data_IF_822439863105
#
_entry.id   IF_822439863105
#
_cell.length_a   1.000
_cell.length_b   1.000
_cell.length_c   1.000
_cell.angle_alpha   90.00
_cell.angle_beta   90.00
_cell.angle_gamma   90.00
#
_symmetry.space_group_name_H-M   'P 1'
#
loop_
_entity.id
_entity.type
_entity.pdbx_description
1 polymer ?
#
# COMPACT_ATOMS: atom_id res chain seq x y z
N UNK A 1 -17.49 -36.26 -12.69
CA UNK A 1 -18.28 -35.06 -12.93
C UNK A 1 -17.62 -33.57 -13.84
N UNK A 2 -17.87 -33.09 -14.19
CA UNK A 2 -17.29 -32.53 -15.31
C UNK A 2 -16.81 -30.90 -14.69
N UNK A 3 -15.58 -30.98 -14.52
CA UNK A 3 -15.07 -30.06 -13.98
C UNK A 3 -14.84 -28.21 -14.69
N UNK A 4 -16.10 -27.49 -14.04
CA UNK A 4 -16.45 -25.85 -14.79
C UNK A 4 -15.11 -25.27 -14.05
N UNK A 5 -14.62 -24.29 -14.50
CA UNK A 5 -13.89 -23.20 -14.17
C UNK A 5 -14.47 -22.49 -13.41
N UNK A 6 -14.00 -21.81 -11.97
CA UNK A 6 -15.09 -21.23 -10.95
C UNK A 6 -15.11 -19.95 -11.92
N UNK A 7 -14.44 -19.44 -12.35
CA UNK A 7 -15.11 -18.04 -13.05
C UNK A 7 -16.58 -18.60 -13.74
N UNK A 8 -16.78 -19.15 -14.37
CA UNK A 8 -17.91 -19.50 -15.39
C UNK A 8 -18.98 -20.00 -13.96
N UNK A 9 -18.51 -20.43 -12.98
CA UNK A 9 -19.33 -20.68 -11.86
C UNK A 9 -19.65 -19.05 -10.88
N UNK A 10 -19.17 -18.48 -11.00
CA UNK A 10 -18.96 -17.00 -10.67
C UNK A 10 -20.29 -16.00 -11.58
N UNK A 11 -19.48 -16.18 -13.09
CA UNK A 11 -20.45 -15.29 -13.94
C UNK A 11 -21.76 -15.96 -13.97
N UNK A 12 -21.89 -17.51 -14.07
CA UNK A 12 -23.17 -17.71 -14.06
C UNK A 12 -24.39 -17.85 -12.70
N UNK A 13 -23.76 -17.75 -11.95
CA UNK A 13 -24.20 -17.76 -10.42
C UNK A 13 -24.64 -16.32 -10.38
N UNK A 14 -23.71 -15.28 -10.91
CA UNK A 14 -24.17 -13.59 -10.86
C UNK A 14 -25.52 -13.65 -12.02
N UNK A 15 -25.48 -13.87 -13.03
CA UNK A 15 -26.49 -13.72 -14.58
C UNK A 15 -27.43 -14.56 -14.10
N UNK A 16 -27.53 -15.64 -13.50
CA UNK A 16 -29.13 -16.35 -12.77
C UNK A 16 -29.40 -16.08 -11.81
N UNK A 17 -28.72 -15.01 -10.70
CA UNK A 17 -29.17 -14.49 -9.89
C UNK A 17 -30.22 -13.31 -10.29
N UNK A 18 -30.07 -12.76 -11.13
CA UNK A 18 -30.53 -11.29 -12.05
C UNK A 18 -31.52 -11.85 -12.80
N UNK A 19 -31.77 -12.87 -13.87
CA UNK A 19 -32.04 -13.31 -14.66
C UNK A 19 -32.71 -15.00 -15.02
N UNK A 20 -32.75 -15.43 -14.17
CA UNK A 20 -32.94 -16.71 -13.85
C UNK A 20 -34.49 -17.06 -14.21
N UNK A 21 -35.28 -15.96 -13.56
CA UNK A 21 -36.68 -15.82 -13.44
C UNK A 21 -37.17 -15.70 -15.30
N UNK A 22 -36.54 -15.56 -15.94
CA UNK A 22 -36.57 -15.42 -17.58
C UNK A 22 -36.68 -16.92 -18.78
N UNK A 23 -35.76 -17.54 -17.56
CA UNK A 23 -35.88 -19.21 -18.28
C UNK A 23 -36.31 -19.90 -17.14
N UNK A 24 -37.38 -20.07 -16.53
CA UNK A 24 -37.34 -20.60 -15.14
C UNK A 24 -38.93 -21.65 -15.99
N UNK A 25 -39.62 -21.31 -16.89
CA UNK A 25 -40.23 -22.12 -17.77
C UNK A 25 -39.89 -22.67 -18.62
N UNK A 26 -38.36 -22.46 -19.29
CA UNK A 26 -38.01 -23.69 -20.30
C UNK A 26 -38.03 -25.25 -19.70
N UNK A 27 -37.49 -26.17 -20.29
CA UNK A 27 -37.74 -27.32 -19.74
C UNK A 27 -36.23 -27.63 -19.63
N UNK A 28 -36.35 -28.29 -18.21
CA UNK A 28 -34.70 -28.32 -17.91
C UNK A 28 -33.83 -27.10 -16.67
N UNK A 29 -34.50 -26.20 -17.31
CA UNK A 29 -34.65 -24.91 -16.52
C UNK A 29 -35.42 -24.70 -14.92
N UNK A 30 -35.78 -25.28 -14.09
CA UNK A 30 -37.19 -24.88 -13.63
C UNK A 30 -36.25 -24.49 -12.02
N UNK A 31 -36.29 -23.66 -11.46
CA UNK A 31 -36.39 -22.81 -10.53
C UNK A 31 -35.38 -24.02 -9.17
N UNK A 32 -35.54 -25.17 -9.35
CA UNK A 32 -35.36 -26.27 -8.20
C UNK A 32 -33.93 -26.99 -9.58
N UNK A 33 -33.81 -26.89 -10.76
CA UNK A 33 -32.88 -27.58 -11.37
C UNK A 33 -31.58 -26.70 -11.50
N UNK A 34 -32.28 -25.66 -11.41
CA UNK A 34 -30.93 -23.90 -11.87
C UNK A 34 -30.25 -24.28 -10.22
N UNK A 35 -31.16 -24.25 -8.75
CA UNK A 35 -30.65 -24.78 -7.71
C UNK A 35 -29.54 -25.49 -7.50
N UNK A 36 -30.12 -26.59 -8.10
CA UNK A 36 -29.17 -28.19 -7.82
C UNK A 36 -28.07 -27.92 -8.46
N UNK A 37 -28.13 -27.34 -9.78
CA UNK A 37 -27.15 -27.07 -10.64
C UNK A 37 -26.12 -26.07 -10.08
N UNK A 38 -26.12 -25.43 -9.53
CA UNK A 38 -25.09 -24.19 -8.43
C UNK A 38 -24.76 -24.83 -7.55
N UNK A 39 -25.59 -25.86 -6.74
CA UNK A 39 -25.23 -26.16 -5.32
C UNK A 39 -24.31 -27.12 -5.64
N UNK A 40 -24.33 -28.33 -6.81
CA UNK A 40 -23.52 -29.43 -6.47
C UNK A 40 -22.11 -28.77 -6.92
N UNK A 41 -22.06 -27.55 -7.89
CA UNK A 41 -20.50 -27.00 -7.75
C UNK A 41 -20.16 -26.19 -6.48
N UNK A 42 -21.45 -25.54 -5.77
CA UNK A 42 -20.52 -24.57 -4.11
C UNK A 42 -19.64 -25.32 -3.73
N UNK A 43 -19.53 -26.37 -3.30
CA UNK A 43 -18.65 -27.43 -2.35
C UNK A 43 -17.53 -27.37 -3.09
N UNK A 44 -17.02 -27.20 -4.33
CA UNK A 44 -15.62 -27.33 -4.83
C UNK A 44 -15.21 -25.88 -5.21
N UNK A 45 -15.85 -25.03 -5.27
CA UNK A 45 -15.21 -23.60 -5.32
C UNK A 45 -15.18 -22.48 -4.18
N UNK A 46 -14.17 -21.82 -3.93
CA UNK A 46 -13.57 -20.92 -3.39
C UNK A 46 -14.63 -20.18 -2.19
N UNK A 47 -13.86 -19.60 -1.03
CA UNK A 47 -15.83 -19.10 -0.05
C UNK A 47 -15.76 -18.02 -0.60
N UNK A 48 -14.91 -16.66 -1.35
CA UNK A 48 -15.59 -15.78 -1.97
C UNK A 48 -16.88 -16.43 -3.53
N UNK A 49 -16.47 -17.55 -3.91
CA UNK A 49 -18.15 -17.23 -5.03
C UNK A 49 -18.63 -18.01 -4.25
N UNK A 50 -18.64 -19.10 -2.86
CA UNK A 50 -19.84 -19.09 -1.99
C UNK A 50 -20.54 -17.87 -1.69
N UNK A 51 -19.79 -17.00 -1.34
CA UNK A 51 -20.25 -15.62 -0.55
C UNK A 51 -21.65 -15.11 -1.72
N UNK A 52 -20.99 -15.08 -3.15
CA UNK A 52 -21.76 -14.50 -4.39
C UNK A 52 -22.50 -15.26 -4.60
N UNK A 53 -22.72 -16.65 -4.26
CA UNK A 53 -23.84 -17.58 -4.25
C UNK A 53 -24.93 -17.47 -3.27
N UNK A 54 -24.18 -17.21 -2.28
CA UNK A 54 -25.02 -16.63 -1.52
C UNK A 54 -26.54 -15.54 -1.91
N UNK A 55 -25.71 -14.68 -2.20
CA UNK A 55 -26.33 -13.79 -2.77
C UNK A 55 -27.44 -13.77 -4.07
N UNK A 56 -27.09 -14.99 -4.90
CA UNK A 56 -28.05 -15.56 -6.09
C UNK A 56 -28.95 -16.18 -4.96
N UNK A 57 -28.96 -16.64 -3.88
CA UNK A 57 -29.87 -17.44 -3.05
C UNK A 57 -30.92 -16.74 -2.49
N UNK A 58 -30.33 -15.39 -1.85
CA UNK A 58 -31.55 -14.10 -1.82
C UNK A 58 -32.55 -14.00 -2.18
N UNK A 59 -31.38 -13.40 -3.62
CA UNK A 59 -32.49 -13.38 -4.94
C UNK A 59 -33.64 -14.21 -5.14
N UNK A 60 -33.13 -15.40 -5.60
CA UNK A 60 -34.29 -16.54 -5.55
C UNK A 60 -35.33 -16.86 -4.22
N UNK A 61 -35.18 -16.58 -3.70
CA UNK A 61 -35.85 -16.50 -2.38
C UNK A 61 -36.95 -15.36 -2.20
N UNK A 62 -36.79 -14.18 -2.83
CA UNK A 62 -38.00 -13.08 -3.09
C UNK A 62 -38.59 -13.89 -4.53
N UNK A 63 -37.57 -14.11 -5.60
CA UNK A 63 -38.72 -14.60 -6.89
C UNK A 63 -38.87 -16.04 -6.62
N UNK A 64 -38.84 -17.04 -6.25
CA UNK A 64 -39.12 -17.98 -6.31
C UNK A 64 -39.84 -18.84 -4.68
N UNK A 65 -40.97 -18.30 -4.67
CA UNK A 65 -41.71 -19.17 -3.07
C UNK A 65 -41.45 -20.27 -3.28
N UNK A 66 -41.59 -21.37 -4.29
CA UNK A 66 -41.60 -22.75 -4.34
C UNK A 66 -40.10 -23.29 -3.80
N UNK A 67 -39.25 -22.64 -4.04
CA UNK A 67 -37.88 -23.54 -3.63
C UNK A 67 -37.32 -22.48 -2.44
N UNK A 68 -37.88 -21.65 -1.68
CA UNK A 68 -37.78 -20.64 -0.15
C UNK A 68 -37.55 -21.48 0.86
N UNK A 69 -38.25 -22.94 1.39
CA UNK A 69 -37.62 -23.47 2.45
C UNK A 69 -36.46 -24.50 1.69
N UNK A 70 -35.52 -24.55 0.81
CA UNK A 70 -34.35 -25.17 0.70
C UNK A 70 -33.35 -23.96 0.79
N UNK A 71 -34.13 -23.03 0.74
CA UNK A 71 -33.13 -21.90 0.59
C UNK A 71 -32.79 -21.54 2.13
N UNK A 72 -33.80 -21.35 3.20
CA UNK A 72 -34.01 -21.67 4.16
C UNK A 72 -32.43 -22.63 5.04
N UNK A 73 -32.97 -23.27 4.36
CA UNK A 73 -31.93 -24.74 4.97
C UNK A 73 -30.34 -24.59 4.65
N UNK A 74 -30.33 -23.98 3.34
CA UNK A 74 -28.91 -23.95 2.79
C UNK A 74 -28.16 -22.78 3.51
N UNK A 75 -28.98 -21.22 4.41
CA UNK A 75 -29.03 -20.60 4.79
C UNK A 75 -28.06 -20.70 6.66
N UNK A 76 -29.25 -21.66 7.08
CA UNK A 76 -28.97 -22.00 8.26
C UNK A 76 -27.84 -22.76 8.36
N UNK A 77 -27.42 -23.76 7.34
CA UNK A 77 -26.16 -24.56 7.49
C UNK A 77 -24.86 -23.59 7.63
N UNK A 78 -24.94 -22.53 6.91
CA UNK A 78 -24.03 -21.42 6.58
C UNK A 78 -24.01 -20.39 7.43
N UNK A 79 -24.76 -20.47 8.37
CA UNK A 79 -24.72 -19.52 9.36
C UNK A 79 -23.30 -19.89 10.73
N UNK A 80 -23.40 -21.63 10.96
CA UNK A 80 -22.24 -22.36 11.76
C UNK A 80 -20.72 -22.45 11.18
N UNK A 81 -20.82 -22.02 9.80
CA UNK A 81 -19.58 -21.98 9.04
C UNK A 81 -18.24 -21.11 9.70
N UNK A 82 -17.02 -21.43 9.81
CA UNK A 82 -15.99 -20.41 10.58
C UNK A 82 -15.26 -19.25 9.78
N UNK A 83 -15.62 -19.17 8.12
CA UNK A 83 -15.86 -18.06 7.52
C UNK A 83 -16.89 -16.71 8.19
N UNK A 84 -15.83 -15.82 7.90
CA UNK A 84 -16.83 -14.49 8.41
C UNK A 84 -17.80 -13.83 8.09
N UNK A 85 -17.45 -14.12 6.33
CA UNK A 85 -18.31 -13.49 5.24
C UNK A 85 -19.58 -14.22 4.67
N UNK A 86 -19.22 -15.56 4.58
CA UNK A 86 -20.06 -16.30 4.58
C UNK A 86 -21.56 -16.59 5.86
N UNK A 87 -20.45 -16.55 6.87
CA UNK A 87 -21.23 -16.69 8.06
C UNK A 87 -22.39 -15.40 8.47
N UNK A 88 -21.27 -14.18 8.41
CA UNK A 88 -22.21 -13.02 8.22
C UNK A 88 -23.71 -12.95 7.06
N UNK A 89 -23.18 -13.64 6.24
CA UNK A 89 -24.06 -12.69 5.04
C UNK A 89 -25.21 -14.04 5.15
N UNK A 90 -25.25 -15.24 6.00
CA UNK A 90 -25.84 -16.38 5.89
C UNK A 90 -26.70 -15.91 7.09
N UNK A 91 -26.48 -15.64 7.99
CA UNK A 91 -26.79 -15.13 9.59
C UNK A 91 -27.99 -13.73 8.43
N UNK A 92 -27.82 -12.58 8.35
CA UNK A 92 -28.29 -11.60 7.67
C UNK A 92 -29.42 -12.09 6.51
N UNK A 93 -28.90 -12.60 5.59
CA UNK A 93 -30.31 -13.51 5.16
C UNK A 93 -30.84 -14.73 5.02
N UNK A 94 -31.25 -15.14 6.37
CA UNK A 94 -31.81 -16.08 6.85
C UNK A 94 -32.48 -15.18 7.40
N UNK A 95 -32.38 -14.11 8.37
CA UNK A 95 -33.39 -12.97 8.85
C UNK A 95 -34.12 -12.67 7.88
N UNK A 96 -33.78 -12.24 7.05
CA UNK A 96 -34.75 -11.48 6.29
C UNK A 96 -35.52 -12.17 5.52
N UNK A 97 -34.91 -13.39 5.27
CA UNK A 97 -36.08 -14.45 4.37
C UNK A 97 -37.07 -15.44 5.18
N UNK A 98 -37.11 -15.07 6.51
CA UNK A 98 -37.75 -15.64 7.40
C UNK A 98 -38.58 -15.13 7.54
N UNK A 99 -38.53 -13.42 7.39
CA UNK A 99 -39.81 -12.76 7.68
C UNK A 99 -41.00 -12.88 7.03
N UNK A 100 -42.33 -12.36 7.62
CA UNK A 100 -43.51 -12.27 7.04
C UNK A 100 -43.63 -12.02 5.90
N UNK A 101 -44.42 -12.74 5.34
CA UNK A 101 -44.77 -12.38 3.09
C UNK A 101 -44.72 -10.95 3.53
N UNK A 102 -45.92 -10.13 4.41
CA UNK A 102 -46.26 -9.24 4.50
C UNK A 102 -45.05 -8.16 4.53
N UNK A 103 -44.08 -8.30 4.98
CA UNK A 103 -42.66 -7.55 4.85
C UNK A 103 -42.46 -7.05 3.00
N UNK A 104 -42.35 -5.81 3.13
CA UNK A 104 -41.98 -5.13 1.60
C UNK A 104 -39.88 -5.23 1.51
N UNK A 105 -39.40 -5.43 2.76
CA UNK A 105 -38.24 -5.11 2.92
C UNK A 105 -37.73 -6.32 2.26
N UNK A 106 -37.77 -7.51 2.02
CA UNK A 106 -37.06 -8.31 1.33
C UNK A 106 -37.32 -8.13 -0.45
N UNK A 107 -38.19 -7.39 -0.76
CA UNK A 107 -38.74 -7.34 -2.42
C UNK A 107 -37.32 -5.78 -2.55
N UNK A 108 -37.59 -4.89 -1.39
CA UNK A 108 -37.01 -3.69 -1.96
C UNK A 108 -35.45 -3.66 -1.63
N UNK A 109 -35.14 -4.97 -1.11
CA UNK A 109 -33.43 -5.14 -0.95
C UNK A 109 -32.77 -5.93 -2.44
N UNK A 110 -34.04 -6.66 -2.94
CA UNK A 110 -33.72 -7.53 -4.12
C UNK A 110 -34.26 -6.81 -4.94
N UNK A 111 -34.45 -5.27 -5.60
CA UNK A 111 -35.06 -4.54 -6.51
C UNK A 111 -33.65 -4.80 -7.59
N UNK A 112 -34.16 -4.50 -8.96
CA UNK A 112 -33.04 -5.18 -10.33
C UNK A 112 -32.29 -4.00 -9.48
N UNK A 113 -31.04 -4.16 -10.04
CA UNK A 113 -29.74 -3.48 -9.81
C UNK A 113 -29.54 -2.51 -11.07
N UNK A 114 -29.30 -1.29 -10.69
CA UNK A 114 -29.27 -0.15 -11.85
C UNK A 114 -27.81 -0.27 -12.99
N UNK A 115 -28.10 0.00 -13.96
CA UNK A 115 -27.16 0.31 -15.00
C UNK A 115 -25.83 0.79 -14.67
N UNK A 116 -24.52 0.16 -15.21
CA UNK A 116 -23.82 0.41 -14.15
C UNK A 116 -22.98 1.96 -15.19
N UNK A 117 -22.69 2.98 -14.53
CA UNK A 117 -22.35 4.09 -14.88
C UNK A 117 -21.07 4.03 -16.06
N UNK A 118 -21.28 4.89 -16.99
CA UNK A 118 -20.49 4.41 -18.20
C UNK A 118 -19.12 4.91 -17.42
N UNK A 119 -17.98 4.11 -17.21
CA UNK A 119 -16.93 4.50 -16.58
C UNK A 119 -15.99 4.32 -17.90
N UNK A 120 -14.44 4.75 -17.55
CA UNK A 120 -13.78 4.22 -18.59
C UNK A 120 -12.98 2.68 -18.33
N UNK A 121 -12.41 1.63 -19.38
CA UNK A 121 -12.43 0.35 -18.79
C UNK A 121 -11.71 -0.08 -18.11
N UNK A 122 -11.49 -0.52 -16.81
CA UNK A 122 -11.17 -1.04 -15.90
C UNK A 122 -9.72 -2.23 -16.65
N UNK A 123 -9.94 -2.80 -17.63
CA UNK A 123 -9.72 -3.65 -18.52
C UNK A 123 -8.67 -3.12 -19.53
N UNK A 124 -9.08 -1.73 -20.15
CA UNK A 124 -7.93 -0.74 -20.78
C UNK A 124 -6.52 -0.05 -19.95
N UNK A 125 -7.34 -0.24 -18.62
CA UNK A 125 -6.50 0.30 -17.89
C UNK A 125 -4.91 -0.37 -16.97
N UNK A 126 -5.73 -2.09 -17.23
CA UNK A 126 -5.04 -3.05 -16.99
C UNK A 126 -3.98 -2.99 -17.79
N UNK A 127 -4.51 -3.80 -19.18
CA UNK A 127 -3.51 -3.84 -20.51
C UNK A 127 -2.67 -2.63 -20.61
N UNK A 128 -2.85 -1.63 -20.38
CA UNK A 128 -1.82 -0.10 -20.41
C UNK A 128 -0.60 -0.26 -19.21
N UNK A 129 -1.05 -0.90 -18.05
CA UNK A 129 -0.23 -0.97 -17.22
C UNK A 129 0.63 -2.23 -17.25
N UNK A 130 -0.10 -3.72 -18.07
CA UNK A 130 0.90 -4.54 -18.22
C UNK A 130 2.36 -4.06 -19.18
N UNK A 131 1.57 -3.65 -20.52
CA UNK A 131 2.10 -2.91 -21.15
C UNK A 131 3.07 -1.49 -21.00
N UNK A 132 2.87 -1.52 -20.09
CA UNK A 132 4.18 -0.04 -19.51
C UNK A 132 5.13 -0.93 -19.10
N UNK A 133 4.97 -2.23 -18.17
CA UNK A 133 5.75 -2.83 -17.47
C UNK A 133 6.96 -3.63 -18.65
N UNK A 134 6.40 -3.40 -20.16
CA UNK A 134 7.38 -4.34 -21.22
C UNK A 134 8.28 -2.95 -21.90
N UNK A 135 9.57 -2.63 -21.59
CA UNK A 135 10.09 -1.85 -21.98
C UNK A 135 10.84 -1.25 -23.26
N UNK A 136 9.65 -2.10 -23.99
CA UNK A 136 9.66 -1.59 -25.95
C UNK A 136 8.78 -0.51 -26.11
N UNK A 137 8.74 0.99 -26.14
CA UNK A 137 8.55 2.00 -26.31
C UNK A 137 7.76 2.08 -27.39
N UNK A 138 8.09 1.47 -28.63
CA UNK A 138 8.18 1.08 -30.11
C UNK A 138 7.04 0.43 -30.97
N UNK A 139 6.28 -0.27 -30.21
CA UNK A 139 5.37 -1.20 -30.56
C UNK A 139 3.84 -0.05 -31.06
N UNK A 140 3.86 -0.15 -32.28
CA UNK A 140 2.78 0.80 -32.63
C UNK A 140 1.27 -0.03 -32.45
N UNK A 141 0.18 -0.09 -31.52
CA UNK A 141 -0.70 -0.81 -31.53
C UNK A 141 -1.83 -1.18 -32.29
N UNK A 142 -2.17 -2.03 -33.09
CA UNK A 142 -3.17 -1.88 -33.94
C UNK A 142 -4.17 -1.62 -33.65
N UNK A 143 -5.23 -0.72 -33.83
CA UNK A 143 -5.73 0.58 -33.13
C UNK A 143 -5.86 1.67 -33.77
N UNK A 144 -5.28 1.84 -34.86
CA UNK A 144 -5.84 3.06 -35.57
C UNK A 144 -5.23 4.39 -34.96
N UNK A 145 -4.88 5.06 -35.39
CA UNK A 145 -4.31 7.03 -35.45
C UNK A 145 -5.01 7.35 -33.98
N UNK A 146 -6.19 7.00 -33.91
CA UNK A 146 -7.43 7.78 -33.00
C UNK A 146 -6.83 7.54 -31.44
N UNK A 147 -6.64 5.69 -31.47
CA UNK A 147 -6.35 5.43 -30.22
C UNK A 147 -4.42 6.17 -29.66
N UNK A 148 -3.84 6.27 -30.58
CA UNK A 148 -2.46 7.26 -30.29
C UNK A 148 -2.82 9.06 -29.89
N UNK A 149 -3.56 9.61 -31.09
CA UNK A 149 -4.61 10.96 -30.27
C UNK A 149 -5.02 10.89 -28.60
N UNK A 150 -5.92 10.66 -28.69
CA UNK A 150 -6.32 10.33 -27.13
C UNK A 150 -5.33 10.28 -26.36
N UNK A 151 -4.23 9.45 -26.53
CA UNK A 151 -3.16 9.41 -25.78
C UNK A 151 -2.08 10.46 -25.26
N UNK A 152 -2.36 11.27 -26.56
CA UNK A 152 -1.40 12.81 -26.87
C UNK A 152 -2.21 13.91 -25.63
N UNK A 153 -3.29 13.66 -26.23
CA UNK A 153 -4.61 14.68 -25.16
C UNK A 153 -4.61 14.64 -24.03
N UNK A 154 -4.58 13.38 -23.72
CA UNK A 154 -4.75 12.96 -22.10
C UNK A 154 -3.32 12.98 -21.01
N UNK A 155 -2.23 13.14 -22.09
CA UNK A 155 -1.13 13.81 -21.17
C UNK A 155 -1.13 15.28 -21.06
N UNK A 156 -1.16 16.28 -22.07
CA UNK A 156 -2.04 17.19 -22.05
C UNK A 156 -2.27 17.68 -21.06
N UNK A 157 -3.90 17.05 -20.83
CA UNK A 157 -4.69 17.78 -19.70
C UNK A 157 -3.62 17.52 -18.43
N UNK A 158 -2.96 16.59 -18.19
CA UNK A 158 -2.55 16.29 -16.61
C UNK A 158 -1.29 17.31 -16.56
N UNK A 159 -1.27 18.52 -17.48
CA UNK A 159 0.29 19.14 -17.05
C UNK A 159 -0.16 20.50 -17.30
N UNK A 160 -1.51 20.86 -16.91
CA UNK A 160 -1.92 22.46 -16.97
C UNK A 160 -2.96 22.78 -15.57
N UNK A 161 -2.71 22.46 -14.40
CA UNK A 161 -3.35 22.98 -13.38
C UNK A 161 -2.36 23.30 -12.20
N UNK A 162 -1.65 24.46 -12.62
CA UNK A 162 -1.11 24.95 -11.66
C UNK A 162 -0.18 26.72 -11.90
N UNK A 163 -1.41 27.45 -11.93
CA UNK A 163 -0.65 29.16 -11.73
C UNK A 163 -1.88 29.75 -11.40
N UNK A 164 -1.64 31.00 -10.68
CA UNK A 164 -2.36 31.35 -9.61
C UNK A 164 -3.07 32.70 -9.72
N UNK A 165 -3.92 33.10 -8.93
CA UNK A 165 -4.56 35.23 -8.59
C UNK A 165 -5.07 36.19 -9.66
N UNK A 166 -6.57 35.99 -9.30
CA UNK A 166 -6.46 37.49 -8.63
C UNK A 166 -8.17 37.32 -8.73
N UNK A 167 -8.31 37.83 -7.57
CA UNK A 167 -9.85 38.82 -7.06
C UNK A 167 -10.48 39.88 -8.31
N UNK A 168 -12.07 39.67 -8.05
CA UNK A 168 -13.06 40.83 -8.04
C UNK A 168 -14.31 40.88 -8.21
N UNK A 169 -15.22 40.56 -7.19
CA UNK A 169 -16.87 41.03 -7.51
C UNK A 169 -17.61 40.59 -8.90
N UNK A 170 -18.89 39.45 -8.26
CA UNK A 170 -20.34 40.10 -8.57
C UNK A 170 -20.85 38.87 -7.71
N UNK A 171 -21.69 39.10 -7.03
CA UNK A 171 -22.84 37.84 -6.24
C UNK A 171 -24.08 38.17 -7.58
N UNK A 172 -24.41 37.17 -8.08
CA UNK A 172 -25.73 36.10 -7.47
C UNK A 172 -25.91 35.40 -8.50
N UNK A 173 -25.58 33.88 -7.52
CA UNK A 173 -26.29 32.74 -8.39
C UNK A 173 -25.80 31.42 -7.48
N UNK A 174 -25.19 31.84 -6.30
CA UNK A 174 -24.44 30.95 -5.45
C UNK A 174 -25.41 30.36 -3.94
N UNK A 175 -26.56 29.81 -4.66
CA UNK A 175 -27.75 29.31 -3.16
C UNK A 175 -28.39 27.61 -4.03
N UNK A 176 -27.79 27.50 -4.77
CA UNK A 176 -28.05 25.84 -5.72
C UNK A 176 -26.85 25.51 -5.43
N UNK A 177 -25.40 25.78 -5.11
CA UNK A 177 -24.26 24.97 -5.63
C UNK A 177 -23.93 24.47 -4.41
N UNK A 178 -24.72 25.07 -3.34
CA UNK A 178 -24.16 24.59 -1.38
C UNK A 178 -25.15 23.27 -0.86
N UNK A 179 -26.42 22.92 -1.78
CA UNK A 179 -27.28 21.80 -1.32
C UNK A 179 -27.12 20.56 -2.09
N UNK A 180 -25.68 20.51 -2.94
CA UNK A 180 -25.22 19.43 -3.33
C UNK A 180 -24.28 18.71 -2.78
N UNK A 181 -23.98 19.15 -1.24
CA UNK A 181 -23.06 18.45 -0.70
C UNK A 181 -23.72 18.09 0.45
N UNK A 182 -24.88 17.50 0.82
CA UNK A 182 -25.64 16.51 2.04
C UNK A 182 -26.03 15.30 1.18
N UNK A 183 -25.19 14.58 0.92
CA UNK A 183 -25.19 12.92 0.32
C UNK A 183 -25.45 12.18 1.84
N UNK A 184 -26.57 11.86 2.29
CA UNK A 184 -26.93 11.35 3.42
C UNK A 184 -27.51 9.66 2.98
N UNK A 185 -26.59 9.48 2.17
CA UNK A 185 -26.94 7.68 1.65
C UNK A 185 -25.80 6.99 0.69
N UNK A 186 -24.40 7.11 2.00
CA UNK A 186 -23.77 6.36 1.38
C UNK A 186 -23.72 4.58 1.72
N UNK A 187 -23.86 4.07 0.69
CA UNK A 187 -24.17 2.66 0.83
C UNK A 187 -23.19 2.35 -0.24
N UNK A 188 -21.85 1.69 0.51
CA UNK A 188 -20.92 1.36 0.58
C UNK A 188 -20.91 0.45 -1.13
N UNK A 189 -20.64 0.89 -1.95
CA UNK A 189 -19.92 0.41 -3.07
C UNK A 189 -18.48 -0.98 -2.96
N UNK A 190 -19.03 -1.79 -2.72
CA UNK A 190 -17.63 -2.91 -2.64
C UNK A 190 -17.46 -2.91 -3.36
N UNK A 191 -15.69 -2.41 -3.72
CA UNK A 191 -14.66 -2.67 -4.49
C UNK A 191 -14.10 -4.46 -4.01
N UNK A 192 -13.71 -4.87 -4.80
CA UNK A 192 -12.74 -6.07 -5.34
C UNK A 192 -11.80 -6.02 -3.42
N UNK A 193 -12.05 -6.32 -3.04
CA UNK A 193 -11.02 -7.07 -1.65
C UNK A 193 -10.01 -6.66 -2.16
N UNK A 194 -9.41 -5.36 -1.67
CA UNK A 194 -8.49 -4.50 -1.06
C UNK A 194 -8.64 -4.68 -0.24
N UNK A 195 -7.81 -5.57 0.90
CA UNK A 195 -7.52 -5.17 2.56
C UNK A 195 -7.87 -3.80 3.00
N UNK A 196 -8.86 -3.07 3.37
CA UNK A 196 -8.63 -1.82 3.53
C UNK A 196 -7.41 -1.28 4.37
N UNK A 197 -6.59 -0.88 3.28
CA UNK A 197 -5.50 -0.68 3.95
C UNK A 197 -5.44 0.50 4.97
N UNK A 198 -5.06 0.51 6.19
CA UNK A 198 -5.19 1.65 7.06
C UNK A 198 -5.07 2.67 6.77
N UNK A 199 -6.10 3.69 6.48
CA UNK A 199 -5.66 5.14 6.69
C UNK A 199 -4.53 5.70 7.05
N UNK A 200 -3.30 5.45 6.51
CA UNK A 200 -2.37 6.43 7.49
C UNK A 200 -2.65 7.72 8.28
N UNK A 201 -2.19 7.72 9.84
CA UNK A 201 -2.10 8.83 10.37
C UNK A 201 -0.85 10.18 9.59
N UNK A 202 -1.92 10.98 9.15
CA UNK A 202 -1.09 12.20 8.42
C UNK A 202 -0.99 13.45 9.36
N UNK A 203 0.45 13.98 9.57
CA UNK A 203 0.45 15.14 10.22
C UNK A 203 1.93 15.49 9.57
N UNK A 204 2.11 17.30 9.19
CA UNK A 204 3.69 17.71 8.86
C UNK A 204 4.66 17.23 10.04
N UNK A 205 4.47 16.84 11.29
CA UNK A 205 5.56 16.55 12.10
C UNK A 205 6.10 15.04 11.96
N UNK A 206 5.11 13.81 11.73
CA UNK A 206 5.22 12.75 11.27
C UNK A 206 5.85 12.43 10.44
N UNK A 207 5.65 12.93 9.39
CA UNK A 207 6.65 13.02 8.10
C UNK A 207 7.89 13.65 8.14
N UNK A 208 8.20 14.32 9.22
CA UNK A 208 9.73 14.97 8.96
C UNK A 208 10.34 14.21 10.55
N UNK A 209 9.65 13.49 11.40
CA UNK A 209 10.35 12.74 12.11
C UNK A 209 10.64 11.41 11.70
N UNK A 210 9.71 10.65 10.92
CA UNK A 210 10.18 9.64 9.60
C UNK A 210 11.11 9.47 8.64
N UNK A 211 10.94 10.79 8.31
CA UNK A 211 12.22 10.72 7.28
C UNK A 211 13.45 11.58 8.24
N UNK A 212 13.58 11.64 9.42
CA UNK A 212 14.80 11.91 10.36
C UNK A 212 14.92 10.18 11.21
N UNK A 213 14.06 9.54 11.31
CA UNK A 213 14.70 8.71 11.77
C UNK A 213 14.69 7.31 10.94
N UNK A 214 14.94 8.01 9.57
CA UNK A 214 15.25 6.88 7.76
C UNK A 214 16.98 6.92 8.20
N UNK A 215 17.56 8.08 8.82
CA UNK A 215 19.02 7.94 9.22
C UNK A 215 19.67 8.06 10.52
N UNK A 216 18.18 8.45 11.38
CA UNK A 216 19.35 8.50 12.87
C UNK A 216 18.73 6.93 13.20
N UNK A 217 19.22 6.57 14.89
CA UNK A 217 18.49 5.47 14.94
C UNK A 217 17.74 5.60 15.85
N UNK A 218 17.43 6.64 16.85
CA UNK A 218 16.48 7.13 18.03
C UNK A 218 15.92 7.85 17.45
N UNK A 219 14.63 8.37 18.08
CA UNK A 219 13.82 9.44 18.13
C UNK A 219 12.11 9.22 17.83
N UNK A 220 11.04 10.69 17.92
CA UNK A 220 10.01 10.58 18.56
C UNK A 220 9.37 10.39 16.85
N UNK A 221 8.43 9.33 16.60
CA UNK A 221 8.07 8.95 15.10
C UNK A 221 6.62 9.58 15.44
N UNK A 222 5.73 10.02 16.37
CA UNK A 222 4.58 10.61 16.57
C UNK A 222 4.20 11.33 17.69
N UNK A 223 3.84 11.96 18.78
CA UNK A 223 3.41 12.58 19.77
C UNK A 223 2.09 13.34 19.33
N UNK A 224 0.91 13.06 19.90
CA UNK A 224 0.04 13.63 20.20
C UNK A 224 -0.23 15.08 21.80
N UNK A 225 -1.76 14.81 22.01
CA UNK A 225 -1.89 15.61 23.03
C UNK A 225 -2.12 13.93 24.30
N UNK A 226 -2.43 13.12 23.74
CA UNK A 226 -2.70 11.93 24.36
C UNK A 226 -1.62 10.83 24.59
N UNK A 227 -1.13 10.54 23.72
CA UNK A 227 0.20 9.64 23.44
C UNK A 227 1.49 10.13 22.55
N UNK A 228 2.79 9.62 23.09
CA UNK A 228 4.31 9.89 22.49
C UNK A 228 4.49 8.18 21.51
N UNK A 229 4.71 8.33 20.41
CA UNK A 229 5.35 7.02 20.14
C UNK A 229 7.21 7.20 20.02
N UNK A 230 7.91 7.19 20.80
CA UNK A 230 9.09 6.76 20.49
C UNK A 230 9.91 5.58 19.97
N UNK A 231 10.87 5.82 18.86
CA UNK A 231 11.62 4.72 18.28
C UNK A 231 12.68 4.40 18.26
N UNK A 232 13.48 3.38 18.64
CA UNK A 232 14.58 3.12 19.00
C UNK A 232 15.37 1.52 18.26
N UNK A 233 16.27 2.05 16.84
CA UNK A 233 16.48 1.06 16.30
C UNK A 233 18.05 0.31 16.30
N UNK A 234 18.63 -1.08 15.86
CA UNK A 234 19.53 -1.61 16.25
C UNK A 234 19.39 -2.27 14.81
N UNK A 235 20.63 -2.15 13.77
CA UNK A 235 21.02 -3.08 12.74
C UNK A 235 21.66 -4.23 12.90
N UNK A 236 22.02 -5.07 12.48
CA UNK A 236 23.23 -6.19 11.90
C UNK A 236 23.02 -7.11 11.33
N UNK A 237 23.41 -6.98 10.24
CA UNK A 237 23.59 -7.90 8.74
C UNK A 237 21.98 -7.78 8.41
N UNK A 238 21.06 -9.04 7.97
CA UNK A 238 20.22 -9.17 7.84
C UNK A 238 18.75 -8.95 8.95
N UNK A 239 19.53 -8.75 10.40
CA UNK A 239 18.81 -8.76 11.47
C UNK A 239 18.67 -7.33 11.94
N UNK A 240 17.23 -7.06 12.41
CA UNK A 240 17.08 -5.77 13.13
C UNK A 240 16.43 -5.99 14.42
N UNK A 241 16.71 -4.97 15.40
CA UNK A 241 15.88 -4.74 16.69
C UNK A 241 15.60 -3.41 16.83
N UNK A 242 14.44 -3.20 16.97
CA UNK A 242 13.34 -1.91 16.96
C UNK A 242 12.39 -1.82 18.42
N UNK A 243 12.74 -1.01 18.96
CA UNK A 243 12.31 -0.82 20.66
C UNK A 243 11.17 0.18 20.04
N UNK A 244 9.75 -0.16 20.13
CA UNK A 244 9.00 1.19 20.51
C UNK A 244 8.30 1.51 21.97
N UNK A 245 8.54 3.31 22.19
CA UNK A 245 7.99 3.27 23.55
C UNK A 245 6.94 3.87 23.43
N UNK A 246 6.37 3.52 24.17
CA UNK A 246 4.40 4.32 24.06
C UNK A 246 4.10 4.63 25.38
N UNK A 247 4.74 6.05 25.08
CA UNK A 247 4.46 7.04 26.24
C UNK A 247 3.14 7.52 26.78
N UNK A 248 2.12 7.11 27.90
CA UNK A 248 0.84 7.09 28.27
C UNK A 248 1.01 9.10 28.24
N UNK A 249 0.47 9.65 28.14
CA UNK A 249 0.91 11.55 28.20
C UNK A 249 -0.70 11.86 29.14
N UNK A 250 -1.60 11.09 29.23
CA UNK A 250 -2.59 11.02 30.14
C UNK A 250 -2.57 10.82 31.90
N UNK A 251 -3.48 11.61 32.45
CA UNK A 251 -3.65 10.73 33.89
C UNK A 251 -4.66 10.34 34.25
N UNK A 252 -5.07 9.12 32.93
CA UNK A 252 -6.00 8.03 33.03
C UNK A 252 -5.30 7.11 32.23
N UNK A 253 -5.50 5.52 32.70
CA UNK A 253 -4.76 4.34 32.08
C UNK A 253 -5.38 4.46 30.45
N UNK A 254 -4.72 4.28 29.69
CA UNK A 254 -4.83 3.78 27.89
C UNK A 254 -5.65 2.05 28.20
N UNK A 255 -6.89 1.62 28.47
CA UNK A 255 -7.17 0.34 28.14
C UNK A 255 -7.44 -0.20 26.72
N UNK A 256 -7.87 -1.57 26.70
CA UNK A 256 -7.74 -1.82 24.89
C UNK A 256 -7.05 -1.59 24.19
N UNK A 257 -6.02 -1.05 24.79
CA UNK A 257 -4.09 -1.06 23.85
C UNK A 257 -3.82 -2.11 23.19
N UNK A 258 -3.48 -2.24 21.78
CA UNK A 258 -3.46 -2.73 20.78
C UNK A 258 -2.75 -2.35 20.00
N UNK A 259 -1.57 -3.11 19.31
CA UNK A 259 -0.50 -2.92 18.75
C UNK A 259 0.15 -4.17 17.65
N UNK A 260 0.16 -3.20 16.37
CA UNK A 260 0.08 -4.28 15.60
C UNK A 260 0.81 -4.05 14.32
N UNK A 261 1.69 -4.91 13.42
CA UNK A 261 2.50 -4.54 12.52
C UNK A 261 1.69 -5.13 11.03
N UNK A 262 1.53 -4.26 10.44
CA UNK A 262 1.35 -4.73 8.78
C UNK A 262 2.31 -4.70 7.76
N UNK A 263 2.71 -5.93 6.94
CA UNK A 263 3.58 -6.06 6.01
C UNK A 263 2.87 -6.18 4.72
N UNK A 264 3.44 -5.47 3.89
CA UNK A 264 3.28 -5.25 2.49
C UNK A 264 3.54 -6.69 1.89
N UNK A 265 5.01 -6.45 1.87
CA UNK A 265 5.29 -8.03 1.39
C UNK A 265 5.95 -9.06 2.45
N UNK A 266 5.48 -9.83 2.61
CA UNK A 266 5.74 -10.96 3.85
C UNK A 266 7.11 -11.93 3.49
N UNK A 267 6.88 -11.75 2.31
CA UNK A 267 8.56 -13.06 1.42
C UNK A 267 9.66 -12.10 1.75
N UNK A 268 9.63 -10.90 1.42
CA UNK A 268 10.59 -9.98 1.61
C UNK A 268 10.95 -9.40 2.89
N UNK A 269 10.21 -9.01 3.60
CA UNK A 269 10.74 -8.53 5.02
C UNK A 269 9.85 -9.59 5.98
N UNK A 270 10.10 -9.95 7.27
CA UNK A 270 9.45 -10.39 8.40
C UNK A 270 9.70 -9.42 9.42
N UNK A 271 8.54 -8.72 10.01
CA UNK A 271 8.70 -8.03 11.56
C UNK A 271 7.48 -8.89 12.43
N UNK A 272 7.73 -9.09 13.98
CA UNK A 272 7.08 -9.64 14.99
C UNK A 272 7.14 -9.29 16.24
N UNK A 273 6.52 -8.58 17.26
CA UNK A 273 7.02 -8.42 18.35
C UNK A 273 7.44 -9.49 18.76
N UNK A 274 8.38 -9.47 20.36
CA UNK A 274 9.41 -10.50 21.11
C UNK A 274 8.43 -10.84 22.06
N UNK A 275 7.05 -9.70 22.67
CA UNK A 275 6.80 -10.56 23.09
C UNK A 275 4.98 -9.65 22.84
N UNK A 276 3.65 -10.10 23.48
CA UNK A 276 2.11 -10.12 23.19
C UNK A 276 2.68 -8.18 23.82
N UNK A 277 1.96 -7.90 23.24
CA UNK A 277 2.04 -5.97 23.60
C UNK A 277 1.33 -6.03 24.99
N UNK A 278 1.28 -5.50 26.20
CA UNK A 278 0.32 -5.12 26.82
C UNK A 278 -1.28 -4.67 26.69
N UNK A 279 -2.20 -4.98 27.23
CA UNK A 279 -3.81 -4.58 26.77
C UNK A 279 -3.97 -3.48 27.93
N UNK A 280 -3.03 -2.81 28.67
CA UNK A 280 -3.45 -2.00 29.05
C UNK A 280 -1.82 -0.95 28.79
N UNK A 281 -2.19 0.65 29.18
CA UNK A 281 -0.36 1.65 29.26
C UNK A 281 -0.88 2.53 30.58
N UNK A 282 -0.01 2.50 31.84
CA UNK A 282 -0.43 3.18 32.74
C UNK A 282 -0.50 4.51 32.63
N UNK A 283 -1.25 5.06 33.22
CA UNK A 283 -1.20 6.83 33.64
C UNK A 283 0.40 7.48 33.86
N UNK A 284 0.92 8.33 33.03
CA UNK A 284 2.03 9.10 32.88
C UNK A 284 3.25 8.02 32.69
N UNK A 285 2.78 6.85 32.09
CA UNK A 285 4.53 5.86 32.05
C UNK A 285 4.65 5.56 30.69
N UNK A 286 5.69 5.18 30.60
CA UNK A 286 6.18 4.15 28.82
C UNK A 286 6.15 3.26 29.52
N UNK A 287 5.33 2.39 28.19
CA UNK A 287 5.60 0.92 27.90
C UNK A 287 6.74 0.49 26.50
N UNK A 288 7.51 -0.13 26.77
CA UNK A 288 8.38 -0.46 25.70
C UNK A 288 7.91 -1.65 25.47
N UNK A 289 8.20 -1.84 23.87
CA UNK A 289 7.76 -2.88 23.39
C UNK A 289 8.79 -3.17 22.41
N UNK A 290 9.29 -4.82 21.61
CA UNK A 290 10.80 -4.93 21.39
C UNK A 290 9.96 -5.88 19.97
N UNK A 291 10.28 -4.86 18.79
CA UNK A 291 10.01 -5.75 17.45
C UNK A 291 11.26 -6.61 16.86
N UNK A 292 11.51 -8.05 16.43
CA UNK A 292 12.11 -8.30 15.74
C UNK A 292 12.12 -8.52 14.45
N UNK A 293 12.76 -8.09 13.55
CA UNK A 293 12.93 -7.26 12.32
C UNK A 293 13.80 -8.28 11.50
N UNK A 294 13.70 -9.08 10.25
CA UNK A 294 14.24 -10.11 9.38
C UNK A 294 14.45 -9.69 7.89
N UNK A 295 15.20 -8.87 7.38
CA UNK A 295 14.93 -8.51 5.98
C UNK A 295 15.59 -9.92 4.97
N UNK A 296 14.27 -10.93 4.46
CA UNK A 296 14.79 -12.14 3.55
C UNK A 296 15.08 -11.36 2.33
N UNK A 297 14.73 -10.89 1.47
CA UNK A 297 14.99 -10.00 0.37
C UNK A 297 14.70 -8.56 0.06
N UNK A 298 14.62 -7.95 -1.28
CA UNK A 298 14.58 -6.78 -1.34
C UNK A 298 13.36 -6.35 -1.30
N UNK A 299 12.92 -4.90 -0.37
CA UNK A 299 11.51 -4.14 -0.57
C UNK A 299 11.73 -2.56 -0.53
N UNK A 300 10.58 -2.61 -0.71
CA UNK A 300 10.38 -1.15 -0.89
C UNK A 300 9.32 -0.33 0.32
N UNK A 301 8.63 -1.14 0.28
CA UNK A 301 7.30 -0.83 0.90
C UNK A 301 7.61 -0.99 2.86
N UNK A 302 7.88 0.31 3.14
CA UNK A 302 7.94 -0.10 4.75
C UNK A 302 6.74 -0.57 5.60
N UNK A 303 6.99 -1.00 6.75
CA UNK A 303 5.89 -2.04 7.44
C UNK A 303 5.09 -0.41 8.11
N UNK A 304 3.72 -0.98 8.33
CA UNK A 304 3.12 -0.40 9.03
C UNK A 304 2.78 -1.00 10.79
N UNK A 305 2.59 0.27 11.46
CA UNK A 305 2.55 0.28 12.79
C UNK A 305 0.72 0.68 12.95
N UNK A 306 -0.16 -0.51 13.42
CA UNK A 306 -1.39 0.24 13.85
C UNK A 306 -1.59 -0.08 15.55
N UNK A 307 -1.91 1.05 15.61
CA UNK A 307 -2.23 1.04 17.47
C UNK A 307 -3.48 1.76 17.72
N UNK A 308 -4.15 1.06 18.97
CA UNK A 308 -5.69 1.34 19.03
C UNK A 308 -6.09 1.08 20.70
N UNK A 309 -6.26 2.52 20.64
CA UNK A 309 -6.59 2.00 22.38
C UNK A 309 -7.85 2.71 22.91
N UNK A 310 -8.27 2.59 23.84
CA UNK A 310 -9.46 3.43 24.81
C UNK A 310 -8.69 4.82 25.59
N UNK A 311 -9.38 6.13 25.16
CA UNK A 311 -8.99 6.96 26.25
C UNK A 311 -10.20 8.16 26.10
N UNK A 312 -11.79 7.52 26.72
CA UNK A 312 -12.69 7.91 26.57
C UNK A 312 -13.35 7.61 25.54
N UNK A 313 -12.91 7.85 24.39
CA UNK A 313 -13.38 7.10 22.96
C UNK A 313 -12.48 6.13 22.51
N UNK A 314 -12.96 5.52 21.39
CA UNK A 314 -11.80 4.49 21.10
C UNK A 314 -10.90 5.31 19.26
N UNK A 315 -9.53 5.42 20.14
CA UNK A 315 -8.58 6.37 18.87
C UNK A 315 -7.55 5.15 18.19
N UNK A 316 -7.38 5.15 16.96
CA UNK A 316 -6.45 4.40 15.68
C UNK A 316 -5.74 5.24 15.14
N UNK A 317 -4.62 4.70 15.40
CA UNK A 317 -2.84 5.27 15.05
C UNK A 317 -2.24 4.21 13.75
N UNK A 318 -2.04 4.97 12.38
CA UNK A 318 -1.43 4.19 11.85
C UNK A 318 -0.62 4.20 11.10
N UNK A 319 0.79 4.21 11.30
CA UNK A 319 2.32 5.01 11.19
C UNK A 319 3.11 4.37 10.57
N UNK A 320 3.80 4.52 9.36
CA UNK A 320 5.28 4.15 8.87
C UNK A 320 6.19 3.87 9.91
N UNK A 321 6.64 2.57 10.05
CA UNK A 321 7.99 2.17 10.58
C UNK A 321 9.11 2.59 9.54
N UNK A 322 10.32 3.59 10.30
CA UNK A 322 11.44 3.23 9.82
C UNK A 322 12.38 2.34 9.54
N UNK A 323 11.66 1.50 8.92
CA UNK A 323 12.40 -0.29 8.75
C UNK A 323 12.13 0.26 6.92
N UNK A 324 13.83 0.26 6.64
CA UNK A 324 13.66 0.63 4.84
C UNK A 324 14.92 -0.38 5.04
N UNK A 325 14.83 -0.63 3.21
CA UNK A 325 16.08 -1.69 2.96
C UNK A 325 17.73 -0.71 3.10
N UNK A 326 17.58 0.43 3.42
CA UNK A 326 19.11 1.18 3.65
C UNK A 326 19.37 1.06 4.94
N UNK A 327 18.60 0.40 5.82
CA UNK A 327 19.17 0.12 7.28
C UNK A 327 19.84 -1.19 7.77
N UNK A 328 19.35 -2.27 6.15
CA UNK A 328 20.49 -3.49 6.71
C UNK A 328 21.43 -3.18 5.66
N UNK A 329 22.36 -1.96 5.53
CA UNK A 329 23.71 -2.02 4.75
C UNK A 329 25.07 -1.70 6.02
N UNK A 330 25.94 -2.58 5.61
CA UNK A 330 27.02 -3.00 6.37
C UNK A 330 28.04 -2.04 5.91
N UNK A 331 28.41 -0.83 6.05
CA UNK A 331 29.55 -0.08 5.95
C UNK A 331 30.84 -0.91 5.63
N UNK A 332 31.90 -0.94 4.33
CA UNK A 332 32.82 -1.54 4.28
C UNK A 332 33.95 -1.02 4.19
N UNK A 333 34.99 -1.07 4.38
CA UNK A 333 36.48 0.01 4.16
C UNK A 333 37.15 -0.98 2.99
N UNK A 334 37.64 0.18 2.05
CA UNK A 334 38.07 -1.18 0.64
C UNK A 334 39.28 0.28 0.65
N UNK A 335 40.57 -0.08 0.23
CA UNK A 335 41.63 0.43 -0.71
C UNK A 335 41.35 1.51 -1.57
N UNK A 336 41.91 2.11 -2.23
CA UNK A 336 41.48 3.26 -3.46
C UNK A 336 41.59 2.26 -4.60
N UNK A 337 42.79 1.27 -4.85
CA UNK A 337 43.06 0.00 -6.10
C UNK A 337 41.80 -0.22 -6.15
N UNK A 338 41.35 -0.90 -4.59
CA UNK A 338 39.80 -2.37 -4.21
C UNK A 338 38.73 -1.53 -4.89
N UNK A 339 38.61 -0.88 -4.55
CA UNK A 339 37.19 0.16 -4.87
C UNK A 339 37.38 0.56 -6.70
N UNK A 340 38.49 1.26 -7.20
CA UNK A 340 38.12 1.13 -8.89
C UNK A 340 38.28 0.04 -9.10
N UNK A 341 38.95 -1.38 -8.59
CA UNK A 341 39.03 -2.29 -9.71
C UNK A 341 37.47 -2.78 -9.47
N UNK A 342 36.70 -2.95 -8.29
CA UNK A 342 35.09 -3.46 -7.93
C UNK A 342 34.55 -2.47 -8.76
N UNK A 343 34.87 -0.84 -8.73
CA UNK A 343 33.55 0.05 -9.35
C UNK A 343 33.99 -0.40 -11.04
N UNK A 344 34.74 -0.77 -11.51
CA UNK A 344 35.08 -0.80 -12.80
C UNK A 344 34.49 -2.87 -12.70
N UNK A 345 34.68 -3.37 -12.14
CA UNK A 345 33.75 -4.87 -12.18
C UNK A 345 32.25 -4.80 -12.40
N UNK A 346 31.78 -4.18 -11.80
CA UNK A 346 30.54 -3.60 -11.97
C UNK A 346 29.54 -3.36 -13.25
N UNK A 347 30.71 -2.38 -13.76
CA UNK A 347 30.42 -2.08 -15.35
C UNK A 347 29.22 -0.59 -14.86
N UNK A 348 28.55 -0.31 -16.23
CA UNK A 348 27.96 0.57 -16.76
C UNK A 348 26.82 0.08 -16.35
N UNK A 349 25.64 0.80 -16.69
CA UNK A 349 24.24 0.46 -17.07
C UNK A 349 23.82 -0.87 -17.45
N UNK A 350 22.77 -1.72 -16.59
CA UNK A 350 21.82 -1.41 -15.99
C UNK A 350 22.07 -1.44 -14.26
N UNK A 351 23.65 -1.67 -13.93
CA UNK A 351 23.64 -1.75 -12.40
C UNK A 351 24.41 -0.81 -12.36
N UNK A 352 24.49 0.43 -12.71
CA UNK A 352 25.02 2.01 -12.52
C UNK A 352 23.36 2.53 -12.98
N UNK A 353 23.21 3.38 -11.59
CA UNK A 353 22.35 4.01 -11.67
C UNK A 353 22.81 5.52 -11.25
N UNK A 354 22.35 6.42 -12.00
CA UNK A 354 23.55 8.21 -12.36
C UNK A 354 21.75 8.98 -12.55
N UNK A 355 22.13 10.51 -11.60
CA UNK A 355 21.15 11.27 -11.53
C UNK A 355 22.19 12.57 -11.22
N UNK A 356 21.62 13.52 -11.63
CA UNK A 356 21.98 14.76 -11.48
C UNK A 356 21.46 15.87 -11.04
N UNK A 357 21.05 16.70 -9.79
CA UNK A 357 20.23 17.37 -9.40
C UNK A 357 20.82 18.62 -8.36
N UNK A 358 20.01 19.81 -8.21
CA UNK A 358 20.66 20.85 -7.76
C UNK A 358 20.99 20.25 -5.92
N UNK A 359 22.06 20.99 -5.89
CA UNK A 359 22.56 20.74 -4.45
C UNK A 359 22.88 21.96 -3.82
N UNK A 360 22.11 21.85 -1.66
CA UNK A 360 21.85 23.10 -1.23
C UNK A 360 24.15 23.42 -1.21
N UNK A 361 23.80 24.93 -1.35
CA UNK A 361 24.97 25.70 -0.97
C UNK A 361 24.82 26.66 -0.12
N UNK A 362 25.73 26.93 0.59
CA UNK A 362 25.85 28.04 2.06
C UNK A 362 25.70 29.18 1.55
N UNK A 363 25.70 30.43 1.95
CA UNK A 363 25.41 31.84 1.72
C UNK A 363 26.37 32.23 1.12
N UNK A 364 27.86 31.62 1.50
CA UNK A 364 28.96 31.68 1.33
C UNK A 364 29.29 31.52 -0.34
N UNK A 365 28.65 30.32 -1.18
CA UNK A 365 28.67 30.01 -2.35
C UNK A 365 29.61 28.68 -1.67
N UNK A 366 29.84 28.17 -0.54
CA UNK A 366 30.81 26.91 -0.34
C UNK A 366 29.36 25.91 -0.06
N UNK A 367 30.08 24.23 -0.73
CA UNK A 367 28.90 22.81 -0.58
C UNK A 367 28.67 22.74 1.02
N UNK A 368 27.43 22.20 1.32
CA UNK A 368 27.33 21.64 2.94
C UNK A 368 28.04 20.42 2.86
N UNK A 369 29.51 20.01 2.65
CA UNK A 369 29.85 18.82 2.46
C UNK A 369 29.23 17.65 4.06
N UNK A 370 29.59 18.80 4.85
CA UNK A 370 29.08 17.86 5.79
C UNK A 370 27.53 17.55 6.43
N UNK A 371 26.79 18.13 6.06
CA UNK A 371 25.47 17.41 5.86
C UNK A 371 25.51 16.26 4.80
N UNK A 372 26.08 16.67 3.53
CA UNK A 372 26.21 15.56 2.53
C UNK A 372 26.75 14.01 2.68
N UNK A 373 27.92 13.89 3.84
CA UNK A 373 28.54 13.09 4.44
C UNK A 373 27.58 12.66 5.66
N UNK A 374 26.71 13.60 6.09
CA UNK A 374 25.99 13.32 7.41
C UNK A 374 24.53 12.23 6.60
N UNK A 375 24.24 12.75 5.62
CA UNK A 375 23.39 11.86 4.62
C UNK A 375 23.56 10.32 4.64
N UNK A 376 24.89 10.29 3.79
CA UNK A 376 25.59 9.09 3.41
C UNK A 376 25.53 8.09 4.43
N UNK A 377 26.14 8.83 5.58
CA UNK A 377 26.78 7.71 6.86
C UNK A 377 25.02 7.54 7.25
N UNK A 378 24.29 8.22 7.50
CA UNK A 378 22.87 8.08 7.94
C UNK A 378 22.47 6.94 7.24
N UNK A 379 22.57 6.29 5.71
CA UNK A 379 22.27 5.24 4.96
C UNK A 379 22.73 4.23 4.51
N UNK A 380 23.62 3.75 6.20
CA UNK A 380 24.47 2.78 6.31
C UNK A 380 25.86 2.68 5.57
N UNK A 381 26.18 3.31 4.64
CA UNK A 381 27.16 2.96 3.87
C UNK A 381 28.67 3.92 4.48
N UNK A 382 29.91 3.42 4.32
CA UNK A 382 31.19 3.08 5.17
C UNK A 382 31.20 4.76 3.83
N UNK A 383 31.81 5.74 4.16
CA UNK A 383 32.58 6.94 3.78
C UNK A 383 33.70 6.58 3.63
N UNK A 384 34.38 6.71 2.27
CA UNK A 384 35.78 6.20 2.08
C UNK A 384 36.83 7.69 1.94
N UNK A 385 37.68 8.04 2.77
CA UNK A 385 38.63 8.90 2.42
C UNK A 385 39.69 8.57 1.46
N UNK A 386 40.14 9.31 0.88
CA UNK A 386 41.56 9.28 0.03
C UNK A 386 41.44 8.64 -1.04
N UNK A 387 39.63 7.93 -1.83
CA UNK A 387 39.38 7.36 -2.38
C UNK A 387 39.46 8.11 -4.01
N UNK A 388 39.15 8.92 -4.15
CA UNK A 388 38.53 10.07 -5.54
C UNK A 388 40.05 11.07 -5.54
N UNK A 389 40.70 11.38 -6.49
CA UNK A 389 41.64 12.22 -6.41
C UNK A 389 40.99 14.44 -6.48
N UNK A 390 39.58 13.78 -6.46
CA UNK A 390 39.45 15.12 -6.06
C UNK A 390 38.64 15.17 -4.77
N UNK A 391 39.36 15.97 -3.57
CA UNK A 391 39.12 15.69 -2.32
C UNK A 391 37.02 16.22 -2.15
N UNK A 392 36.48 17.11 -3.21
CA UNK A 392 35.37 17.29 -2.89
C UNK A 392 34.59 16.37 -3.44
N UNK A 393 34.80 15.12 -3.87
CA UNK A 393 34.01 14.14 -4.14
C UNK A 393 33.48 13.52 -2.81
N UNK A 394 32.81 12.39 -3.03
CA UNK A 394 32.55 11.66 -1.78
C UNK A 394 32.51 10.27 -2.47
N UNK A 395 33.30 9.55 -1.68
CA UNK A 395 33.45 7.97 -2.67
C UNK A 395 32.50 7.13 -1.13
N UNK A 396 31.73 6.32 -1.21
CA UNK A 396 31.34 5.17 0.08
C UNK A 396 30.84 3.79 -0.46
N UNK A 397 31.31 2.82 0.28
CA UNK A 397 31.08 1.53 0.23
C UNK A 397 30.42 0.79 1.09
N UNK A 398 29.31 -0.16 0.90
CA UNK A 398 28.60 -0.96 1.77
C UNK A 398 28.24 -2.43 1.28
N UNK A 399 27.62 -3.06 1.89
CA UNK A 399 27.06 -4.57 1.63
C UNK A 399 25.56 -4.64 2.39
N UNK A 400 24.66 -4.56 1.06
CA UNK A 400 23.40 -5.12 1.96
C UNK A 400 23.44 -6.83 2.25
N UNK A 401 22.57 -6.60 2.96
CA UNK A 401 22.69 -7.97 3.81
C UNK A 401 21.00 -8.98 3.93
N UNK A 402 21.01 -9.51 3.01
CA UNK A 402 19.73 -10.14 3.39
C UNK A 402 19.84 -11.87 3.00
N UNK A 403 19.07 -12.47 4.06
CA UNK A 403 19.12 -14.17 4.70
C UNK A 403 18.83 -14.61 3.25
N UNK A 404 17.65 -14.70 2.11
CA UNK A 404 17.83 -15.45 1.30
C UNK A 404 17.97 -15.51 0.18
N UNK A 405 17.66 -13.94 -0.27
CA UNK A 405 18.30 -13.31 -1.58
C UNK A 405 19.66 -12.87 -1.58
N UNK A 406 20.46 -13.60 -0.08
CA UNK A 406 22.13 -13.25 -0.07
C UNK A 406 22.68 -11.84 -0.31
N UNK A 407 23.80 -11.87 -0.41
CA UNK A 407 24.44 -10.25 -0.03
C UNK A 407 24.88 -9.31 -1.38
N UNK A 408 24.17 -8.08 -1.38
CA UNK A 408 24.87 -7.04 -2.17
C UNK A 408 25.57 -5.90 -2.23
N UNK A 409 26.70 -6.06 -2.91
CA UNK A 409 27.77 -4.97 -2.77
C UNK A 409 26.62 -3.38 -3.08
N UNK A 410 27.24 -2.49 -2.69
CA UNK A 410 26.75 -1.10 -3.42
C UNK A 410 28.01 -0.52 -3.47
N UNK A 411 28.34 0.33 -4.44
CA UNK A 411 29.17 1.33 -4.45
C UNK A 411 28.78 3.11 -4.82
N UNK A 412 28.67 4.05 -4.20
CA UNK A 412 28.75 5.13 -4.18
C UNK A 412 29.68 6.39 -4.80
N UNK A 413 29.49 6.90 -5.82
CA UNK A 413 30.17 8.54 -5.55
C UNK A 413 29.70 9.19 -5.85
N UNK A 414 29.83 10.57 -5.20
CA UNK A 414 28.97 11.81 -5.51
C UNK A 414 30.52 12.82 -5.66
N UNK A 415 29.58 13.62 -6.78
CA UNK A 415 30.79 14.45 -7.70
C UNK A 415 29.72 16.16 -7.30
N UNK A 416 29.12 16.83 -6.12
CA UNK A 416 28.90 17.92 -5.67
C UNK A 416 29.84 19.32 -6.88
N UNK A 417 29.30 19.92 -7.45
CA UNK A 417 29.97 21.01 -7.80
C UNK A 417 29.54 22.49 -7.79
N UNK A 418 30.05 23.09 -6.45
CA UNK A 418 29.64 24.73 -6.25
C UNK A 418 29.08 25.62 -7.17
N UNK A 419 30.15 25.67 -7.86
CA UNK A 419 29.50 26.71 -8.93
C UNK A 419 28.54 26.66 -9.94
N UNK A 420 28.34 25.54 -10.77
CA UNK A 420 27.15 24.80 -11.12
C UNK A 420 25.66 24.84 -10.29
N UNK A 421 25.86 24.32 -8.90
CA UNK A 421 24.91 24.24 -8.01
C UNK A 421 24.62 22.83 -8.03
N UNK A 422 24.76 22.25 -8.71
CA UNK A 422 24.78 20.55 -9.17
C UNK A 422 25.56 19.12 -8.74
N UNK A 423 24.70 18.53 -8.21
CA UNK A 423 25.51 17.05 -8.27
C UNK A 423 25.16 16.12 -8.91
N UNK A 424 26.22 15.44 -9.09
CA UNK A 424 26.48 14.10 -9.87
C UNK A 424 26.65 13.39 -8.92
N UNK A 425 25.07 12.28 -8.50
CA UNK A 425 24.99 10.83 -7.85
C UNK A 425 25.52 9.32 -8.68
N UNK A 426 26.15 8.95 -8.16
CA UNK A 426 26.44 7.40 -9.49
C UNK A 426 26.45 6.22 -8.37
N UNK A 427 25.28 5.28 -8.19
CA UNK A 427 25.48 4.32 -7.41
C UNK A 427 25.87 2.90 -8.51
N UNK A 428 26.37 2.45 -7.74
CA UNK A 428 27.03 1.09 -8.55
C UNK A 428 26.23 0.00 -7.60
N UNK A 429 25.68 -1.44 -8.22
CA UNK A 429 25.75 -2.14 -7.30
C UNK A 429 25.36 -3.29 -8.27
N UNK A 430 25.99 -4.59 -7.50
CA UNK A 430 25.56 -6.27 -8.25
C UNK A 430 24.60 -6.41 -9.04
N UNK A 431 22.99 -5.35 -8.48
CA UNK A 431 21.98 -5.66 -8.48
C UNK A 431 21.51 -4.40 -8.89
N UNK A 432 20.54 -4.16 -10.77
CA UNK A 432 20.11 -3.01 -10.87
C UNK A 432 18.90 -2.56 -10.14
N UNK A 433 17.98 -3.35 -9.46
CA UNK A 433 16.54 -3.00 -9.03
C UNK A 433 17.73 -2.11 -7.33
N UNK A 434 18.26 -3.01 -7.03
CA UNK A 434 19.52 -1.84 -5.58
C UNK A 434 19.70 -0.81 -6.19
N UNK A 435 20.72 -0.36 -7.01
CA UNK A 435 20.99 0.66 -7.44
C UNK A 435 19.89 1.61 -7.67
N UNK A 436 19.10 1.29 -8.59
CA UNK A 436 17.79 2.07 -8.61
C UNK A 436 17.01 2.64 -7.17
N UNK A 437 17.28 1.71 -6.68
CA UNK A 437 16.60 1.72 -4.93
C UNK A 437 17.51 2.78 -4.16
N UNK A 438 18.23 2.73 -4.23
CA UNK A 438 19.20 3.81 -3.38
C UNK A 438 19.86 5.03 -3.88
N UNK A 439 19.75 4.77 -5.04
CA UNK A 439 19.40 6.04 -5.80
C UNK A 439 18.63 6.97 -5.09
N UNK A 440 17.29 6.73 -5.49
CA UNK A 440 16.06 7.28 -5.19
C UNK A 440 16.09 7.53 -3.17
N UNK A 441 16.25 6.83 -2.66
CA UNK A 441 16.50 7.09 -1.11
C UNK A 441 17.85 8.25 -0.68
N UNK A 442 18.80 8.02 -1.32
CA UNK A 442 19.61 8.99 -1.38
C UNK A 442 19.66 10.11 -2.12
N UNK A 443 18.93 10.17 -3.35
CA UNK A 443 18.69 12.06 -3.83
C UNK A 443 17.98 12.83 -3.08
N UNK A 444 16.51 12.01 -2.49
CA UNK A 444 15.21 12.95 -1.94
C UNK A 444 16.07 13.50 -0.97
N UNK A 445 16.66 13.44 0.07
CA UNK A 445 17.33 14.06 0.80
C UNK A 445 18.96 15.01 1.05
N UNK A 446 19.04 14.65 -0.75
CA UNK A 446 20.13 15.73 -1.33
C UNK A 446 19.94 16.65 -1.94
N UNK A 447 18.86 16.49 -2.62
CA UNK A 447 17.77 17.52 -4.09
C UNK A 447 17.17 18.32 -3.47
N UNK A 448 18.13 19.67 -3.50
CA UNK A 448 17.73 21.28 -3.50
C UNK A 448 16.12 21.57 -3.96
N UNK A 449 15.78 20.54 -5.33
CA UNK A 449 14.40 21.35 -5.49
C UNK A 449 12.88 21.01 -4.80
N UNK A 450 13.39 20.60 -3.41
CA UNK A 450 12.22 20.42 -2.51
C UNK A 450 11.35 18.99 -3.27
N UNK A 451 11.97 18.39 -3.71
CA UNK A 451 11.43 17.19 -4.13
C UNK A 451 10.15 16.29 -3.16
N UNK A 452 8.80 16.48 -2.69
CA UNK A 452 7.76 15.73 -2.35
C UNK A 452 8.08 14.51 -3.38
N UNK A 453 8.20 13.56 -2.80
CA UNK A 453 8.57 11.81 -3.19
C UNK A 453 7.51 11.47 -2.57
N UNK A 454 6.40 11.06 -3.83
CA UNK A 454 5.34 10.08 -4.06
C UNK A 454 5.70 8.75 -3.31
N UNK A 455 5.88 8.57 -1.96
CA UNK A 455 6.02 7.13 -1.93
C UNK A 455 4.31 6.71 -1.01
#
# INVERSE_FOLDING_TARGET
MPSCHESLVKVGGYILGEYGHLIANEPGCSPIEQLQALQSKSHFTSPATRALLLSTYVKWANVFPEIKQELLGIFDRYRHVLDSELQQRACEYYVIVSRPDDDVLLQNVCEEMPPFPARESALLSRLNQKHGDTGDKRTWIIGGKEANADREAARRNTLSVGGDQTNTNNAVSDVMSSLAGLDLLSTDVIKPDVKPTPKLTTSPDIERWYEKLTRAPEGVLYEDVQLQIGVKSEYHGHLGRVALYFGNKLSSAMTSFTATVDIGDKEALSVSFAKIPPTTVNPKTQSQQLLHVECKSMFTNPPILNVSYMAGSLQSINLRLPIILTKFYEGVKLAQAEFFERWKLVGGPPRESQSIFPVHVNSDGSLETERQKKVIAGVGLKILDDIDPNPVNIVAAGVLHMSAAGKVGCLLRIEPNAAAKLCRLTVRSTSEVIASEMMAMIRAPLDASGGKTGI
#
